data_IF_511823447766
#
_entry.id   IF_511823447766
#
_cell.length_a   1.000
_cell.length_b   1.000
_cell.length_c   1.000
_cell.angle_alpha   90.00
_cell.angle_beta   90.00
_cell.angle_gamma   90.00
#
_symmetry.space_group_name_H-M   'P 1'
#
loop_
_entity.id
_entity.type
_entity.pdbx_description
1 polymer ?
#
# COMPACT_ATOMS: atom_id res chain seq x y z
N UNK A 1 -0.76 -7.98 -20.89
CA UNK A 1 -1.08 -7.23 -20.06
C UNK A 1 -1.00 -7.22 -18.66
N UNK A 2 -0.90 -6.48 -17.90
CA UNK A 2 -0.61 -6.89 -16.53
C UNK A 2 -1.87 -6.46 -15.85
N UNK A 3 -2.10 -7.39 -15.21
CA UNK A 3 -3.55 -7.45 -14.04
C UNK A 3 -3.38 -7.48 -12.78
N UNK A 4 -4.40 -7.01 -12.15
CA UNK A 4 -4.51 -6.72 -10.69
C UNK A 4 -6.01 -7.22 -10.22
N UNK A 5 -5.38 -8.46 -9.18
CA UNK A 5 -6.72 -8.98 -8.99
C UNK A 5 -7.09 -9.17 -7.43
N UNK A 6 -8.10 -9.21 -6.83
CA UNK A 6 -8.29 -9.21 -4.97
C UNK A 6 -8.10 -11.07 -4.61
N UNK A 7 -7.10 -10.96 -3.76
CA UNK A 7 -6.98 -11.89 -3.28
C UNK A 7 -7.17 -11.95 -1.70
N UNK A 8 -7.32 -13.40 -1.07
CA UNK A 8 -7.08 -13.48 0.55
C UNK A 8 -5.40 -12.95 0.65
N UNK A 9 -5.37 -12.35 1.96
CA UNK A 9 -3.95 -12.12 2.46
C UNK A 9 -3.37 -13.23 2.36
N UNK A 10 -4.13 -14.48 3.14
CA UNK A 10 -2.94 -15.48 3.38
C UNK A 10 -3.04 -16.44 2.14
N UNK A 11 -3.36 -16.53 0.84
CA UNK A 11 -3.63 -17.22 -0.21
C UNK A 11 -2.11 -17.54 -0.36
N UNK A 12 -1.93 -18.90 -1.16
CA UNK A 12 -0.23 -19.25 -1.21
C UNK A 12 0.73 -18.21 -1.88
N UNK A 13 0.22 -17.49 -3.39
CA UNK A 13 0.77 -16.72 -3.88
C UNK A 13 0.96 -15.22 -2.94
N UNK A 14 -0.24 -14.63 -2.11
CA UNK A 14 -0.04 -13.54 -1.45
C UNK A 14 0.97 -13.97 -0.22
N UNK A 15 0.98 -14.83 0.32
CA UNK A 15 1.76 -15.55 1.36
C UNK A 15 3.31 -15.19 1.13
N UNK A 16 3.56 -15.82 -0.44
CA UNK A 16 4.65 -15.78 -1.17
C UNK A 16 5.36 -14.27 -1.41
N UNK A 17 4.47 -13.63 -1.74
CA UNK A 17 5.09 -12.30 -2.14
C UNK A 17 4.67 -11.42 -0.87
N UNK A 18 4.13 -11.51 0.43
CA UNK A 18 4.55 -11.26 1.46
C UNK A 18 6.03 -11.61 1.99
N UNK A 19 6.06 -12.80 2.10
CA UNK A 19 7.48 -13.22 2.39
C UNK A 19 8.67 -12.06 1.50
N UNK A 20 8.57 -12.04 0.10
CA UNK A 20 9.55 -11.47 -0.42
C UNK A 20 9.36 -9.63 -0.17
N UNK A 21 8.58 -9.28 0.39
CA UNK A 21 8.53 -7.84 0.76
C UNK A 21 9.26 -8.16 2.16
N UNK A 22 9.04 -8.46 2.83
CA UNK A 22 9.66 -8.65 4.44
C UNK A 22 11.16 -8.71 4.50
N UNK A 23 11.15 -9.26 3.18
CA UNK A 23 12.91 -9.88 3.10
C UNK A 23 13.32 -8.76 2.46
N UNK A 24 13.24 -8.17 1.50
CA UNK A 24 13.76 -7.01 1.07
C UNK A 24 13.61 -5.64 1.89
N UNK A 25 12.72 -5.93 2.65
CA UNK A 25 12.60 -4.58 3.84
C UNK A 25 13.48 -5.10 5.10
N UNK A 26 14.17 -6.11 5.24
CA UNK A 26 15.06 -6.25 6.30
C UNK A 26 16.57 -6.27 5.46
N UNK A 27 16.31 -6.78 4.35
CA UNK A 27 18.27 -5.96 3.82
C UNK A 27 17.86 -4.47 3.99
N UNK A 28 17.04 -3.96 3.84
CA UNK A 28 17.33 -2.37 3.75
C UNK A 28 17.48 -1.80 4.91
N UNK A 29 16.92 -2.29 5.91
CA UNK A 29 17.08 -1.98 7.12
C UNK A 29 18.09 -2.81 7.75
N UNK A 30 19.06 -3.42 7.50
CA UNK A 30 20.41 -4.09 7.93
C UNK A 30 21.09 -2.58 8.05
N UNK A 31 21.17 -2.44 6.87
CA UNK A 31 22.28 -0.79 6.17
C UNK A 31 22.01 0.07 7.51
N UNK A 32 20.98 0.39 8.16
CA UNK A 32 20.36 0.86 8.82
C UNK A 32 20.61 0.72 10.56
N UNK A 33 20.97 0.11 10.82
CA UNK A 33 21.04 -0.77 12.60
C UNK A 33 20.17 -0.46 12.97
N UNK A 34 19.03 -0.79 12.51
CA UNK A 34 17.15 -0.99 12.94
C UNK A 34 16.72 -2.15 12.62
N UNK A 35 16.03 -2.81 14.02
CA UNK A 35 15.38 -3.84 13.62
C UNK A 35 14.38 -3.71 13.11
N UNK A 36 14.08 -4.67 12.43
CA UNK A 36 12.69 -4.51 11.90
C UNK A 36 11.90 -5.28 11.87
N UNK A 37 10.38 -5.51 12.24
CA UNK A 37 10.19 -6.07 12.88
C UNK A 37 8.96 -6.57 12.13
N UNK A 38 8.72 -7.78 12.11
CA UNK A 38 7.93 -8.28 10.33
C UNK A 38 6.48 -8.71 11.57
N UNK A 39 5.40 -8.58 10.60
CA UNK A 39 4.20 -9.08 11.28
C UNK A 39 3.74 -9.29 10.12
N UNK A 40 2.97 -10.57 9.67
CA UNK A 40 1.80 -11.05 8.44
C UNK A 40 0.55 -10.48 9.24
N UNK A 41 0.20 -9.99 8.00
CA UNK A 41 -1.21 -9.25 8.15
C UNK A 41 -2.25 -10.34 8.67
N UNK A 42 -3.47 -9.46 9.08
CA UNK A 42 -4.40 -10.38 10.03
C UNK A 42 -5.37 -10.44 8.57
N UNK A 43 -5.89 -11.23 7.86
CA UNK A 43 -7.14 -11.76 7.51
C UNK A 43 -8.07 -10.89 7.17
N UNK A 44 -8.60 -10.64 8.08
CA UNK A 44 -9.76 -10.16 8.45
C UNK A 44 -9.87 -8.56 7.99
N UNK A 45 -8.74 -8.05 8.38
CA UNK A 45 -8.75 -6.47 8.29
C UNK A 45 -8.20 -6.13 6.50
N UNK A 46 -7.94 -7.27 5.80
CA UNK A 46 -7.70 -6.76 4.33
C UNK A 46 -9.21 -7.60 3.47
N UNK A 47 -10.05 -8.09 4.06
CA UNK A 47 -11.56 -8.21 3.29
C UNK A 47 -12.41 -7.09 3.24
N UNK A 48 -13.01 -7.24 2.00
CA UNK A 48 -14.17 -5.85 1.72
C UNK A 48 -15.06 -5.97 3.05
N UNK A 49 -15.82 -4.98 3.13
CA UNK A 49 -15.33 -3.61 2.99
C UNK A 49 -14.35 -3.16 4.09
N UNK A 50 -14.00 -4.09 4.91
CA UNK A 50 -12.54 -3.71 6.02
C UNK A 50 -11.40 -3.43 5.12
N UNK A 51 -10.95 -4.09 3.81
CA UNK A 51 -9.67 -3.62 3.12
C UNK A 51 -10.30 -4.25 2.11
N UNK A 52 -8.92 -4.59 1.21
CA UNK A 52 -8.70 -5.86 0.17
C UNK A 52 -7.48 -5.66 0.08
N UNK A 53 -6.61 -6.78 -0.57
CA UNK A 53 -5.50 -7.17 -0.76
C UNK A 53 -5.75 -7.63 -2.20
N UNK A 54 -4.76 -6.67 -2.96
CA UNK A 54 -4.42 -7.05 -4.08
C UNK A 54 -2.77 -7.61 -5.19
N UNK A 55 -2.88 -8.43 -6.33
CA UNK A 55 -1.81 -9.10 -6.37
C UNK A 55 -1.93 -8.55 -7.72
N UNK A 56 -0.78 -8.08 -8.03
CA UNK A 56 -0.46 -7.77 -9.52
C UNK A 56 0.42 -9.07 -10.67
N UNK A 57 -0.03 -9.38 -11.45
CA UNK A 57 0.46 -10.07 -12.54
C UNK A 57 0.43 -9.89 -13.92
N UNK A 58 1.76 -9.95 -14.06
CA UNK A 58 2.27 -9.82 -15.39
C UNK A 58 1.47 -10.41 -16.84
N UNK A 59 2.06 -9.96 -17.74
CA UNK A 59 1.30 -10.46 -18.72
C UNK A 59 1.80 -12.04 -18.74
N UNK A 60 2.38 -12.92 -18.21
CA UNK A 60 2.37 -14.26 -18.44
C UNK A 60 1.25 -14.87 -17.21
N UNK A 61 1.01 -14.15 -16.07
CA UNK A 61 0.09 -14.74 -15.33
C UNK A 61 0.67 -14.43 -13.67
N UNK A 62 1.94 -14.23 -13.59
CA UNK A 62 2.95 -14.90 -12.92
C UNK A 62 2.44 -13.47 -11.83
N UNK A 63 2.35 -13.87 -10.50
CA UNK A 63 2.50 -13.02 -9.24
C UNK A 63 3.54 -11.93 -9.06
N UNK A 64 3.77 -10.96 -9.45
CA UNK A 64 5.19 -9.99 -9.43
C UNK A 64 4.99 -8.77 -8.64
N UNK A 65 3.65 -8.70 -7.97
CA UNK A 65 3.56 -7.85 -6.75
C UNK A 65 2.13 -7.50 -5.91
N UNK A 66 2.40 -6.70 -5.29
CA UNK A 66 1.38 -7.14 -4.29
C UNK A 66 0.85 -5.53 -3.60
N UNK A 67 -0.59 -5.03 -2.99
CA UNK A 67 -0.85 -4.25 -1.77
C UNK A 67 -1.56 -4.09 -1.49
N UNK A 68 -2.38 -3.78 -0.18
CA UNK A 68 -3.50 -3.87 0.35
C UNK A 68 -4.06 -2.26 0.72
N UNK A 69 -5.09 -2.13 0.86
CA UNK A 69 -5.82 -1.41 1.95
C UNK A 69 -6.67 -1.83 3.06
N UNK A 70 -6.44 -1.12 4.62
CA UNK A 70 -7.28 -1.60 5.72
C UNK A 70 -7.87 -0.50 6.10
N UNK A 71 -9.19 -0.76 6.92
CA UNK A 71 -10.04 0.71 6.92
C UNK A 71 -9.01 0.93 8.75
N UNK A 72 -9.09 2.14 8.76
CA UNK A 72 -8.62 2.81 10.15
C UNK A 72 -9.39 3.96 10.70
N UNK A 73 -9.02 4.10 11.77
CA UNK A 73 -10.04 5.36 12.52
C UNK A 73 -10.34 6.46 11.76
N UNK A 74 -11.73 7.41 11.44
CA UNK A 74 -11.64 8.04 10.97
C UNK A 74 -10.87 9.48 11.61
N UNK A 75 -10.23 10.20 10.03
CA UNK A 75 -9.54 11.03 10.34
C UNK A 75 -10.18 12.49 10.35
N UNK A 76 -9.65 13.86 10.47
CA UNK A 76 -10.69 15.18 9.51
C UNK A 76 -11.41 15.03 8.44
N UNK A 77 -11.00 14.29 7.50
CA UNK A 77 -11.84 14.35 6.33
C UNK A 77 -12.67 13.18 6.33
N UNK A 78 -12.91 12.13 7.29
CA UNK A 78 -13.63 11.20 7.61
C UNK A 78 -13.03 9.81 7.31
N UNK A 79 -13.44 8.89 6.30
CA UNK A 79 -13.37 7.42 6.75
C UNK A 79 -11.88 7.39 5.53
N UNK A 80 -10.99 6.60 6.38
CA UNK A 80 -9.21 6.36 5.88
C UNK A 80 -9.19 5.20 5.56
N UNK A 81 -8.79 4.92 4.69
CA UNK A 81 -8.17 3.69 4.74
C UNK A 81 -6.41 3.40 4.56
N UNK A 82 -5.59 2.63 5.12
CA UNK A 82 -4.21 3.09 5.18
C UNK A 82 -3.47 2.01 3.81
N UNK A 83 -3.00 2.64 3.30
CA UNK A 83 -2.28 1.44 2.04
C UNK A 83 -0.99 0.65 2.84
N UNK A 84 -1.00 -0.54 2.37
CA UNK A 84 -0.08 -1.46 3.57
C UNK A 84 0.42 -2.49 2.36
N UNK A 85 2.02 -2.92 2.36
CA UNK A 85 2.35 -3.67 1.52
C UNK A 85 2.55 -3.81 0.47
N UNK A 86 2.65 -2.37 0.24
CA UNK A 86 3.27 -2.33 -1.84
C UNK A 86 4.20 -2.38 -1.90
N UNK A 87 4.70 -3.82 -3.15
CA UNK A 87 5.35 -4.34 -3.51
C UNK A 87 5.76 -4.77 -4.77
N UNK A 88 6.94 -4.53 -5.74
CA UNK A 88 6.68 -4.83 -6.69
C UNK A 88 8.04 -5.59 -7.06
N UNK A 89 8.28 -7.03 -7.69
CA UNK A 89 9.70 -7.58 -7.65
C UNK A 89 10.48 -6.83 -8.70
N UNK A 90 11.98 -7.08 -7.88
CA UNK A 90 12.68 -5.76 -8.69
C UNK A 90 12.74 -5.73 -10.43
N UNK A 91 12.44 -6.91 -10.76
CA UNK A 91 12.76 -7.57 -12.69
C UNK A 91 11.29 -6.36 -12.84
N UNK A 92 10.61 -5.76 -12.17
CA UNK A 92 9.79 -5.12 -12.92
C UNK A 92 9.35 -3.83 -12.78
N UNK A 93 10.26 -3.44 -12.18
CA UNK A 93 10.34 -1.72 -11.49
C UNK A 93 10.42 -1.20 -12.61
N UNK A 94 10.32 -0.15 -12.83
CA UNK A 94 10.70 1.19 -13.99
C UNK A 94 9.29 1.07 -15.12
N UNK A 95 8.39 0.06 -15.07
CA UNK A 95 7.40 0.12 -16.26
C UNK A 95 5.96 0.54 -15.47
N UNK A 96 5.84 1.05 -14.61
CA UNK A 96 4.57 1.76 -13.95
C UNK A 96 3.58 1.00 -13.97
N UNK A 97 4.10 0.41 -12.95
CA UNK A 97 3.20 -0.97 -12.33
C UNK A 97 2.70 -0.59 -11.26
N UNK A 98 3.54 0.17 -10.55
CA UNK A 98 3.49 0.59 -8.81
C UNK A 98 2.62 1.74 -8.99
N UNK A 99 2.30 2.82 -10.16
CA UNK A 99 1.46 3.79 -10.02
C UNK A 99 0.05 2.99 -10.42
N UNK A 100 -0.11 1.86 -11.23
CA UNK A 100 -1.30 1.20 -11.40
C UNK A 100 -1.96 0.62 -9.95
N UNK A 101 -1.07 -0.05 -9.74
CA UNK A 101 -1.65 -0.79 -8.01
C UNK A 101 -2.43 0.56 -7.23
N UNK A 102 -1.37 1.23 -6.81
CA UNK A 102 -1.57 2.64 -6.16
C UNK A 102 -3.24 3.43 -6.76
N UNK A 103 -3.49 3.49 -7.77
CA UNK A 103 -4.13 4.07 -8.58
C UNK A 103 -5.62 3.17 -8.27
N UNK A 104 -5.27 1.90 -8.58
CA UNK A 104 -6.40 0.51 -8.37
C UNK A 104 -7.05 0.29 -6.78
N UNK A 105 -5.45 0.74 -6.20
CA UNK A 105 -6.42 0.61 -4.35
C UNK A 105 -7.05 1.96 -4.40
N UNK A 106 -6.63 2.74 -4.52
CA UNK A 106 -7.07 4.06 -4.67
C UNK A 106 -9.00 4.15 -4.80
N UNK A 107 -8.80 3.53 -6.24
CA UNK A 107 -10.56 3.46 -6.67
C UNK A 107 -11.35 2.41 -5.70
N UNK A 108 -10.47 1.28 -5.23
CA UNK A 108 -11.19 0.41 -4.59
C UNK A 108 -11.87 1.11 -3.27
N UNK A 109 -10.65 1.94 -2.34
CA UNK A 109 -11.03 2.84 -1.35
C UNK A 109 -11.77 3.47 -1.48
N UNK A 110 -12.69 4.41 -2.61
CA UNK A 110 -13.01 5.31 -2.72
C UNK A 110 -14.55 4.52 -2.83
N UNK A 111 -14.24 3.18 -3.28
CA UNK A 111 -15.34 2.52 -3.32
C UNK A 111 -16.26 1.97 -2.48
N UNK A 112 -15.36 1.84 -1.09
CA UNK A 112 -15.54 1.87 0.34
C UNK A 112 -15.95 3.12 0.82
N UNK A 113 -16.23 3.90 0.02
CA UNK A 113 -16.89 4.84 0.88
C UNK A 113 -15.57 6.17 1.61
N UNK A 114 -13.89 5.46 0.91
CA UNK A 114 -13.12 6.07 1.43
C UNK A 114 -12.97 7.84 1.28
N UNK A 115 -12.30 9.06 2.23
CA UNK A 115 -12.00 10.42 2.01
C UNK A 115 -10.70 10.82 1.79
N UNK A 116 -9.75 9.78 2.27
CA UNK A 116 -8.50 10.30 2.50
C UNK A 116 -8.11 8.46 2.46
N UNK A 117 -6.48 8.37 1.64
CA UNK A 117 -5.82 7.24 1.62
C UNK A 117 -4.85 7.80 2.63
N UNK A 118 -3.82 7.25 3.75
CA UNK A 118 -3.05 7.51 4.33
C UNK A 118 -1.80 6.44 3.67
N UNK A 119 -0.47 6.38 4.61
CA UNK A 119 0.27 5.47 4.48
C UNK A 119 1.54 5.97 5.17
N UNK A 120 2.42 4.90 5.73
CA UNK A 120 3.59 4.65 6.61
C UNK A 120 4.96 4.30 5.71
N UNK A 121 5.72 4.93 5.91
CA UNK A 121 7.29 4.05 4.81
C UNK A 121 8.61 4.55 5.92
N UNK A 122 9.36 4.16 5.40
CA UNK A 122 10.96 4.12 5.86
C UNK A 122 11.35 5.11 4.81
N UNK A 123 12.43 6.52 5.22
CA UNK A 123 13.02 7.11 4.48
C UNK A 123 14.29 6.37 3.20
N UNK A 124 14.25 5.30 3.87
CA UNK A 124 15.44 4.31 3.20
C UNK A 124 14.69 3.88 1.89
N UNK A 125 13.68 4.04 1.56
CA UNK A 125 12.88 3.83 0.31
C UNK A 125 12.22 4.71 -0.19
N UNK A 126 13.58 5.79 -0.64
CA UNK A 126 13.22 6.94 -1.19
C UNK A 126 12.92 7.16 -2.95
N UNK A 127 12.71 5.66 -3.66
CA UNK A 127 11.84 5.57 -5.00
C UNK A 127 10.47 5.18 -4.50
N UNK A 128 10.21 4.75 -3.44
CA UNK A 128 8.65 4.74 -3.11
C UNK A 128 8.00 6.52 -3.01
N UNK A 129 9.09 6.60 -2.23
CA UNK A 129 8.58 8.34 -2.23
C UNK A 129 8.33 9.23 -3.05
N UNK A 130 8.76 8.72 -3.87
CA UNK A 130 8.62 9.72 -5.10
C UNK A 130 7.55 9.21 -5.73
N UNK A 131 7.16 7.79 -6.09
CA UNK A 131 5.91 7.23 -6.47
C UNK A 131 4.96 7.97 -6.16
N UNK A 132 4.84 7.81 -4.40
CA UNK A 132 3.95 8.80 -3.44
C UNK A 132 3.69 10.03 -3.79
N UNK A 133 4.62 10.92 -3.89
CA UNK A 133 4.41 12.37 -4.68
C UNK A 133 3.68 12.56 -6.01
N UNK A 134 4.51 11.72 -6.81
CA UNK A 134 3.87 12.13 -7.98
C UNK A 134 2.01 11.74 -8.04
N UNK A 135 1.94 10.78 -6.99
CA UNK A 135 0.54 10.28 -7.11
C UNK A 135 -0.39 11.03 -6.18
N UNK A 136 -0.13 12.02 -5.99
CA UNK A 136 -0.78 13.38 -5.01
C UNK A 136 -0.18 13.23 -3.64
N UNK A 137 -0.12 11.99 -2.77
CA UNK A 137 0.20 11.91 -1.76
C UNK A 137 1.39 13.31 -1.28
N UNK A 138 1.07 13.95 0.31
CA UNK A 138 1.92 14.63 0.66
C UNK A 138 2.41 14.22 1.82
N UNK A 139 3.34 14.91 2.24
CA UNK A 139 4.02 13.92 3.87
C UNK A 139 3.51 14.87 5.02
N UNK A 140 2.97 13.93 6.20
CA UNK A 140 1.98 14.72 6.90
C UNK A 140 2.82 14.48 8.80
N UNK A 141 2.24 14.49 9.61
CA UNK A 141 2.78 13.84 10.81
C UNK A 141 2.23 12.71 11.12
N UNK A 142 3.24 12.35 11.80
CA UNK A 142 3.22 10.28 12.57
C UNK A 142 1.14 10.67 12.86
N UNK A 143 0.68 9.54 12.34
CA UNK A 143 -0.98 9.17 12.84
C UNK A 143 -0.78 7.74 13.57
N UNK A 144 0.71 7.09 13.56
CA UNK A 144 0.62 5.92 14.74
C UNK A 144 2.17 6.05 15.04
N UNK A 145 2.38 4.78 15.81
CA UNK A 145 3.91 4.45 16.31
C UNK A 145 4.33 3.27 15.83
N UNK A 146 4.51 3.47 14.25
CA UNK A 146 4.97 2.20 13.85
C UNK A 146 6.51 2.35 13.56
N UNK A 147 7.12 1.18 14.31
CA UNK A 147 8.65 1.46 14.72
C UNK A 147 9.41 1.35 12.97
N UNK A 148 9.05 0.62 12.16
CA UNK A 148 9.49 0.50 11.01
C UNK A 148 9.33 1.91 10.14
N UNK A 149 8.51 2.76 10.17
CA UNK A 149 8.10 4.04 9.62
C UNK A 149 8.85 5.13 10.53
N UNK A 150 9.00 6.20 8.94
CA UNK A 150 10.23 7.46 9.34
C UNK A 150 9.15 8.53 8.47
N UNK A 151 8.42 7.96 7.89
CA UNK A 151 7.28 9.61 7.00
C UNK A 151 6.66 8.52 6.77
N UNK A 152 5.69 9.60 6.99
CA UNK A 152 3.72 9.06 6.77
C UNK A 152 3.18 10.33 5.77
N UNK A 153 2.48 10.05 5.04
CA UNK A 153 1.98 10.63 3.42
C UNK A 153 0.21 10.55 3.90
N UNK A 154 -0.45 11.31 3.30
CA UNK A 154 -1.90 11.28 2.94
C UNK A 154 -2.28 11.93 1.49
N UNK A 155 -3.52 11.37 1.30
CA UNK A 155 -4.17 11.88 0.32
C UNK A 155 -5.46 12.50 0.00
N UNK A 156 -5.99 13.39 -0.16
CA UNK A 156 -7.45 13.58 0.16
C UNK A 156 -8.28 12.74 -0.87
N UNK A 157 -9.50 11.81 -0.81
CA UNK A 157 -9.75 11.00 -1.93
C UNK A 157 -11.25 11.14 -2.13
N UNK A 158 -11.87 10.63 -3.39
CA UNK A 158 -13.43 10.64 -3.41
C UNK A 158 -14.06 11.89 -2.62
N UNK A 159 -13.99 13.19 -2.88
CA UNK A 159 -14.42 14.68 -2.43
C UNK A 159 -14.58 14.75 -3.46
N UNK A 160 -14.49 14.51 -5.05
CA UNK A 160 -14.92 15.52 -6.42
C UNK A 160 -16.42 15.16 -6.35
N UNK A 161 -17.15 13.79 -5.91
CA UNK A 161 -18.38 13.87 -5.97
C UNK A 161 -18.77 15.11 -5.21
N UNK A 162 -18.34 15.99 -4.27
CA UNK A 162 -18.94 17.08 -3.69
C UNK A 162 -18.61 18.41 -4.43
N UNK A 163 -18.97 18.14 -4.69
CA UNK A 163 -18.96 19.17 -4.83
C UNK A 163 -19.35 19.76 -5.34
N UNK A 164 -19.37 19.71 -5.40
CA UNK A 164 -19.77 20.17 -5.37
C UNK A 164 -20.08 20.71 -5.33
N UNK A 165 -19.89 20.33 -5.00
CA UNK A 165 -20.05 21.13 -5.04
C UNK A 165 -20.58 21.83 -5.01
#
# INVERSE_FOLDING_TARGET
MVTLRESPVDAPDAHALLAAYFASREIGFAHQSVVYTTTFPSPSAFEPPAGVFVIVEDDEGAPVGCGGIRLIADGARGRRYEVKHLYLAPETRGRGWGRLLLDDLERRAVAFGARELVLDTHHSLEAAGGLYASAGFVQIEPYNDNPNASRWYAKPVGEAAGFGD
#
